data_IF_582032500277
#
_entry.id   IF_582032500277
#
_cell.length_a   1.000
_cell.length_b   1.000
_cell.length_c   1.000
_cell.angle_alpha   90.00
_cell.angle_beta   90.00
_cell.angle_gamma   90.00
#
_symmetry.space_group_name_H-M   'P 1'
#
loop_
_entity.id
_entity.type
_entity.pdbx_description
1 polymer ?
#
# COMPACT_ATOMS: atom_id res chain seq x y z
N UNK A 1 3.70 4.51 6.08
CA UNK A 1 2.73 5.07 6.50
C UNK A 1 2.73 6.48 5.87
N UNK A 2 3.73 7.35 6.33
CA UNK A 2 3.71 7.99 5.53
C UNK A 2 3.60 8.39 4.21
N UNK A 3 4.28 7.72 3.51
CA UNK A 3 4.37 7.44 1.61
C UNK A 3 2.62 7.01 1.33
N UNK A 4 2.17 6.04 2.02
CA UNK A 4 1.25 5.67 1.63
C UNK A 4 0.00 5.98 1.84
N UNK A 5 0.26 7.55 2.80
CA UNK A 5 -1.20 8.14 3.18
C UNK A 5 -0.94 9.37 2.12
N UNK A 6 0.48 9.65 1.80
CA UNK A 6 0.40 10.92 0.79
C UNK A 6 0.16 10.38 -0.47
N UNK A 7 0.52 8.99 -0.87
CA UNK A 7 -0.33 8.39 -2.45
C UNK A 7 -1.79 8.34 -2.22
N UNK A 8 -2.17 7.80 -0.79
CA UNK A 8 -3.91 8.19 -0.94
C UNK A 8 -4.32 9.69 -1.10
N UNK A 9 -3.90 10.46 -0.74
CA UNK A 9 -4.06 12.29 -0.57
C UNK A 9 -3.69 12.60 -2.13
N UNK A 10 -2.61 11.92 -2.62
CA UNK A 10 -2.80 12.60 -4.19
C UNK A 10 -3.85 11.69 -4.95
N UNK A 11 -4.20 10.30 -4.75
CA UNK A 11 -5.07 10.21 -5.40
C UNK A 11 -6.91 10.86 -5.23
N UNK A 12 -7.10 10.54 -3.61
CA UNK A 12 -8.44 11.36 -3.34
C UNK A 12 -8.52 12.77 -4.06
N UNK A 13 -7.16 13.48 -4.27
CA UNK A 13 -7.13 14.86 -4.99
C UNK A 13 -7.57 15.22 -6.35
N UNK A 14 -6.83 14.03 -7.24
CA UNK A 14 -7.11 13.90 -8.72
C UNK A 14 -8.38 13.04 -8.96
N UNK A 15 -9.20 12.16 -7.70
CA UNK A 15 -10.56 11.93 -7.80
C UNK A 15 -11.94 12.96 -7.83
N UNK A 16 -11.27 13.81 -6.86
CA UNK A 16 -11.83 15.37 -6.66
C UNK A 16 -11.73 16.36 -8.09
N UNK A 17 -10.87 16.02 -8.40
CA UNK A 17 -10.47 17.30 -9.81
C UNK A 17 -11.19 16.54 -10.90
N UNK A 18 -11.18 14.86 -11.13
CA UNK A 18 -12.06 14.84 -12.25
C UNK A 18 -13.16 14.81 -11.69
N UNK A 19 -14.05 14.43 -10.62
CA UNK A 19 -15.66 14.42 -10.31
C UNK A 19 -16.05 15.49 -10.88
N UNK A 20 -15.13 17.25 -10.76
CA UNK A 20 -16.13 18.08 -10.87
C UNK A 20 -15.53 18.10 -12.27
N UNK A 21 -14.74 17.82 -13.11
CA UNK A 21 -14.57 18.76 -14.46
C UNK A 21 -15.87 17.40 -14.91
N UNK A 22 -16.04 16.24 -14.64
CA UNK A 22 -17.23 15.33 -15.28
C UNK A 22 -18.78 16.03 -15.24
N UNK A 23 -18.86 16.76 -13.35
CA UNK A 23 -20.07 17.49 -13.00
C UNK A 23 -20.38 18.63 -14.17
N UNK A 24 -18.76 18.92 -14.26
CA UNK A 24 -19.66 20.70 -15.31
C UNK A 24 -19.88 19.91 -16.49
N UNK A 25 -19.73 18.60 -17.34
CA UNK A 25 -20.00 18.30 -18.53
C UNK A 25 -21.46 18.28 -18.91
N UNK A 26 -22.19 17.14 -17.63
CA UNK A 26 -23.31 17.09 -17.48
C UNK A 26 -24.24 18.23 -16.93
N UNK A 27 -23.36 19.23 -16.19
CA UNK A 27 -24.63 20.69 -16.47
C UNK A 27 -24.47 21.24 -17.54
N UNK A 28 -23.22 21.17 -18.37
CA UNK A 28 -23.34 21.68 -19.69
C UNK A 28 -24.54 21.43 -20.47
N UNK A 29 -24.47 19.69 -20.63
CA UNK A 29 -25.42 18.76 -21.06
C UNK A 29 -26.77 19.10 -21.35
N UNK A 30 -26.74 19.06 -19.79
CA UNK A 30 -28.33 19.63 -19.26
C UNK A 30 -29.34 21.04 -19.32
N UNK A 31 -27.78 22.16 -19.79
CA UNK A 31 -28.17 23.04 -20.10
C UNK A 31 -28.93 23.31 -21.64
N UNK A 32 -28.01 22.53 -22.27
CA UNK A 32 -28.40 22.19 -23.36
C UNK A 32 -29.30 21.14 -24.01
N UNK A 33 -29.97 20.97 -23.16
CA UNK A 33 -31.10 20.04 -23.52
C UNK A 33 -32.45 20.38 -24.24
N UNK A 34 -32.45 19.91 -25.50
CA UNK A 34 -33.60 20.81 -26.58
C UNK A 34 -34.24 19.25 -26.36
N UNK A 35 -35.59 19.19 -26.06
CA UNK A 35 -36.64 18.27 -25.87
C UNK A 35 -37.37 17.62 -26.65
N UNK A 36 -36.12 16.82 -27.65
CA UNK A 36 -36.08 15.54 -28.55
C UNK A 36 -35.70 14.33 -27.93
N UNK A 37 -36.64 13.34 -28.14
CA UNK A 37 -36.35 11.96 -27.40
C UNK A 37 -35.16 11.43 -27.87
N UNK A 38 -34.07 11.40 -28.91
CA UNK A 38 -32.74 11.61 -29.27
C UNK A 38 -32.40 11.79 -28.09
N UNK A 39 -31.68 13.01 -27.99
CA UNK A 39 -30.97 14.00 -26.89
C UNK A 39 -31.53 12.90 -25.46
N UNK A 40 -32.20 13.20 -25.07
CA UNK A 40 -32.44 12.65 -23.89
C UNK A 40 -31.73 11.06 -23.38
N UNK A 41 -31.67 10.47 -24.48
CA UNK A 41 -31.07 9.48 -24.07
C UNK A 41 -29.28 9.01 -24.05
N UNK A 42 -28.90 9.75 -24.73
CA UNK A 42 -27.40 10.52 -24.93
C UNK A 42 -27.36 11.02 -23.69
N UNK A 43 -28.04 12.15 -23.23
CA UNK A 43 -27.68 12.70 -21.89
C UNK A 43 -27.82 11.45 -20.67
N UNK A 44 -28.47 10.46 -20.66
CA UNK A 44 -28.78 9.51 -19.97
C UNK A 44 -27.76 8.52 -19.77
N UNK A 45 -26.78 8.68 -21.16
CA UNK A 45 -25.57 7.69 -21.32
C UNK A 45 -24.96 8.40 -20.26
N UNK A 46 -24.26 9.96 -20.99
CA UNK A 46 -23.53 10.48 -20.19
C UNK A 46 -23.46 10.68 -18.44
N UNK A 47 -25.08 10.65 -17.93
CA UNK A 47 -24.75 10.49 -16.88
C UNK A 47 -24.33 9.51 -16.26
N UNK A 48 -24.68 7.82 -16.97
CA UNK A 48 -24.50 7.02 -16.32
C UNK A 48 -23.43 6.58 -16.01
N UNK A 49 -22.62 7.21 -17.31
CA UNK A 49 -20.88 7.40 -16.79
C UNK A 49 -20.25 7.87 -16.13
N UNK A 50 -20.62 9.00 -16.31
CA UNK A 50 -20.43 9.81 -14.68
C UNK A 50 -20.84 9.11 -13.34
N UNK A 51 -21.86 9.06 -13.63
CA UNK A 51 -22.43 8.55 -11.50
C UNK A 51 -21.21 6.76 -11.80
N UNK A 52 -21.14 6.00 -12.78
CA UNK A 52 -20.17 4.85 -12.92
C UNK A 52 -18.80 5.24 -12.27
N UNK A 53 -18.25 6.27 -12.97
CA UNK A 53 -16.79 6.75 -12.41
C UNK A 53 -16.43 6.92 -11.50
N UNK A 54 -17.23 7.73 -10.84
CA UNK A 54 -17.23 8.39 -9.42
C UNK A 54 -17.58 7.32 -8.87
N UNK A 55 -18.48 6.71 -8.72
CA UNK A 55 -18.54 5.12 -7.88
C UNK A 55 -17.40 4.78 -7.74
N UNK A 56 -16.84 4.52 -8.71
CA UNK A 56 -15.20 3.81 -8.80
C UNK A 56 -14.29 4.38 -8.53
N UNK A 57 -14.45 5.75 -8.60
CA UNK A 57 -13.26 6.38 -8.03
C UNK A 57 -13.35 6.67 -6.47
N UNK A 58 -14.75 6.67 -5.47
CA UNK A 58 -15.01 6.57 -4.20
C UNK A 58 -14.79 5.28 -3.88
N UNK A 59 -14.98 4.37 -4.28
CA UNK A 59 -14.88 2.67 -3.89
C UNK A 59 -13.11 2.69 -4.05
N UNK A 60 -12.17 3.67 -4.93
CA UNK A 60 -10.88 2.78 -4.93
C UNK A 60 -10.15 3.91 -3.33
N UNK A 61 -10.30 4.66 -3.63
CA UNK A 61 -10.56 5.52 -2.38
C UNK A 61 -10.46 5.13 -0.85
N UNK A 62 -11.66 4.71 -0.69
CA UNK A 62 -11.56 3.98 0.31
C UNK A 62 -11.68 2.60 0.66
N UNK A 63 -10.85 1.72 -0.31
CA UNK A 63 -9.84 0.73 -0.30
C UNK A 63 -8.43 0.86 0.92
N UNK A 64 -8.04 1.68 0.77
CA UNK A 64 -7.16 2.03 1.27
C UNK A 64 -6.97 1.88 3.01
N UNK A 65 -8.06 2.84 3.17
CA UNK A 65 -8.98 2.81 4.72
C UNK A 65 -9.66 1.31 5.27
N UNK A 66 -9.59 0.42 4.33
CA UNK A 66 -10.28 -0.62 4.49
C UNK A 66 -9.03 -1.60 5.18
N UNK A 67 -9.57 -2.06 6.76
CA UNK A 67 -8.28 -2.87 7.41
C UNK A 67 -8.15 -4.11 6.67
N UNK A 68 -6.88 -4.25 6.60
CA UNK A 68 -6.08 -5.49 5.99
C UNK A 68 -6.51 -6.61 6.58
N UNK A 69 -6.97 -7.99 5.58
CA UNK A 69 -7.60 -8.97 6.07
C UNK A 69 -5.82 -10.15 6.14
N UNK A 70 -6.07 -11.12 7.00
CA UNK A 70 -5.32 -11.89 6.91
C UNK A 70 -5.00 -12.73 6.10
N UNK A 71 -4.38 -12.41 4.80
CA UNK A 71 -3.29 -13.43 3.71
C UNK A 71 -2.23 -14.03 4.09
N UNK A 72 -1.93 -14.71 3.85
CA UNK A 72 -0.59 -15.76 3.76
C UNK A 72 0.20 -14.91 4.15
N UNK A 73 0.67 -13.87 3.04
CA UNK A 73 1.76 -12.91 3.08
C UNK A 73 1.49 -11.90 4.15
N UNK A 74 0.51 -11.38 4.40
CA UNK A 74 0.14 -10.27 5.40
C UNK A 74 0.28 -11.06 6.68
N UNK A 75 0.10 -12.36 6.93
CA UNK A 75 0.45 -12.77 8.36
C UNK A 75 1.70 -12.86 8.53
N UNK A 76 2.68 -12.96 7.58
CA UNK A 76 4.05 -13.18 8.18
C UNK A 76 4.95 -11.88 8.39
N UNK A 77 4.15 -10.86 7.58
CA UNK A 77 4.55 -9.65 7.63
C UNK A 77 4.24 -9.18 8.90
N UNK A 78 2.91 -9.11 9.42
CA UNK A 78 2.28 -9.20 10.99
C UNK A 78 3.63 -9.70 11.83
N UNK A 79 3.17 -11.15 12.17
CA UNK A 79 4.46 -11.77 12.66
C UNK A 79 5.93 -11.33 12.56
N UNK A 80 6.50 -10.52 11.78
CA UNK A 80 7.74 -10.53 11.97
C UNK A 80 8.18 -8.77 12.68
N UNK A 81 6.67 -8.20 12.02
CA UNK A 81 6.17 -6.49 12.77
C UNK A 81 6.18 -6.65 14.15
N UNK A 82 5.64 -7.96 14.66
CA UNK A 82 5.45 -8.00 16.32
C UNK A 82 6.73 -8.27 16.68
N UNK A 83 7.33 -9.32 16.42
CA UNK A 83 8.88 -9.70 17.06
C UNK A 83 9.76 -8.57 16.90
N UNK A 84 9.77 -8.09 15.75
CA UNK A 84 10.89 -6.46 15.48
C UNK A 84 10.38 -5.69 16.14
N UNK A 85 9.20 -5.16 16.64
CA UNK A 85 8.65 -4.38 17.47
C UNK A 85 8.13 -3.20 16.53
N UNK A 86 8.37 -3.27 15.18
CA UNK A 86 7.90 -2.61 14.44
C UNK A 86 6.51 -1.95 14.56
N UNK A 87 5.25 -3.24 14.72
CA UNK A 87 3.85 -2.74 15.18
C UNK A 87 3.73 -1.92 14.08
N UNK A 88 3.32 -2.33 12.68
CA UNK A 88 2.72 -1.30 11.91
C UNK A 88 0.79 -0.54 11.54
N UNK A 89 0.29 -1.56 13.20
CA UNK A 89 -0.86 -1.60 13.27
C UNK A 89 -1.82 -1.17 12.62
N UNK A 90 -2.07 -1.79 10.96
CA UNK A 90 -2.55 -1.89 9.81
C UNK A 90 -3.17 -3.43 9.73
N UNK A 91 -3.25 -4.04 10.44
CA UNK A 91 -3.11 -5.44 11.06
C UNK A 91 -3.82 -5.64 11.88
N UNK A 92 -4.86 -5.78 12.61
CA UNK A 92 -4.69 -6.19 14.09
C UNK A 92 -5.79 -7.40 14.09
N UNK A 93 -5.16 -8.33 15.07
CA UNK A 93 -5.81 -9.49 16.11
C UNK A 93 -7.00 -8.98 16.87
N UNK A 94 -8.24 -9.04 16.18
CA UNK A 94 -9.80 -8.67 17.03
C UNK A 94 -10.05 -10.07 17.91
N UNK A 95 -9.94 -11.08 17.82
CA UNK A 95 -10.56 -12.11 18.62
C UNK A 95 -9.54 -12.07 20.29
N UNK A 96 -10.28 -12.48 21.51
CA UNK A 96 -9.57 -12.13 22.50
C UNK A 96 -8.24 -13.64 22.86
N UNK A 97 -8.65 -14.38 22.01
CA UNK A 97 -7.56 -15.67 22.56
C UNK A 97 -5.98 -15.50 21.27
N UNK A 98 -6.66 -14.96 20.07
CA UNK A 98 -5.08 -13.92 19.23
C UNK A 98 -4.71 -13.15 19.72
N UNK A 99 -5.27 -12.75 20.60
CA UNK A 99 -4.18 -11.13 21.21
C UNK A 99 -3.74 -11.67 22.09
N UNK A 100 -4.16 -12.81 22.96
CA UNK A 100 -3.27 -13.46 23.98
C UNK A 100 -2.06 -14.57 23.68
N UNK A 101 -2.55 -14.88 22.50
CA UNK A 101 -1.34 -15.56 21.32
C UNK A 101 -0.62 -14.66 21.15
N UNK A 102 -1.25 -13.58 20.78
CA UNK A 102 0.08 -12.22 19.88
C UNK A 102 1.09 -12.06 21.19
N UNK A 103 0.77 -11.95 22.68
CA UNK A 103 1.36 -11.26 23.69
C UNK A 103 2.59 -12.16 23.85
N UNK A 104 2.10 -13.19 24.00
CA UNK A 104 3.01 -14.56 24.07
C UNK A 104 4.14 -15.03 23.06
N UNK A 105 3.65 -14.57 22.05
CA UNK A 105 4.44 -14.45 21.05
C UNK A 105 5.58 -13.51 20.95
N UNK A 106 4.97 -12.18 21.46
CA UNK A 106 5.80 -11.48 21.64
C UNK A 106 7.05 -11.64 22.58
N UNK A 107 6.70 -12.13 23.69
CA UNK A 107 7.40 -11.83 24.91
C UNK A 107 8.28 -12.98 24.83
N UNK A 108 8.35 -13.53 23.86
CA UNK A 108 9.78 -15.00 23.80
C UNK A 108 10.51 -14.60 22.17
N UNK A 109 9.20 -14.00 21.45
CA UNK A 109 10.03 -13.74 20.05
C UNK A 109 10.88 -12.54 19.99
N UNK A 110 10.66 -11.39 21.25
CA UNK A 110 11.71 -10.08 21.16
C UNK A 110 12.89 -10.68 21.44
N UNK A 111 12.86 -11.24 22.89
CA UNK A 111 14.59 -11.57 22.86
C UNK A 111 15.19 -12.67 22.13
N UNK A 112 14.55 -13.18 21.43
CA UNK A 112 14.70 -14.16 20.25
C UNK A 112 15.33 -13.69 18.82
N UNK A 113 15.00 -12.72 18.66
CA UNK A 113 14.98 -11.69 17.54
C UNK A 113 16.60 -10.99 18.00
N UNK A 114 16.13 -10.37 18.37
CA UNK A 114 17.80 -9.50 19.90
C UNK A 114 19.02 -10.66 19.66
N UNK A 115 18.90 -11.45 19.66
CA UNK A 115 20.06 -12.84 19.85
C UNK A 115 19.97 -12.95 18.49
N UNK A 116 19.01 -13.34 17.61
CA UNK A 116 19.33 -13.65 16.12
C UNK A 116 20.44 -12.10 15.44
N UNK A 117 19.63 -11.30 15.76
CA UNK A 117 20.06 -9.79 15.15
C UNK A 117 21.77 -9.67 14.72
N UNK A 118 21.81 -9.93 16.40
CA UNK A 118 23.33 -9.91 16.38
C UNK A 118 24.42 -11.25 15.54
N UNK A 119 23.85 -11.97 15.55
CA UNK A 119 24.58 -12.93 14.73
C UNK A 119 24.35 -12.57 13.03
N UNK A 120 22.97 -12.40 13.23
CA UNK A 120 23.06 -11.79 11.66
C UNK A 120 23.79 -10.50 10.71
N UNK A 121 23.75 -9.76 12.13
CA UNK A 121 25.06 -8.95 12.05
C UNK A 121 26.36 -9.52 11.37
N UNK A 122 26.50 -10.31 12.14
CA UNK A 122 27.91 -10.86 12.09
C UNK A 122 28.09 -11.61 10.79
N UNK A 123 27.15 -12.45 10.21
CA UNK A 123 26.99 -13.00 8.93
C UNK A 123 27.38 -11.80 7.71
N UNK A 124 26.32 -11.08 7.72
CA UNK A 124 26.33 -9.89 7.31
C UNK A 124 28.07 -9.38 7.00
N UNK A 125 28.47 -8.85 7.87
CA UNK A 125 30.22 -8.68 7.95
C UNK A 125 31.30 -9.15 7.45
N UNK A 126 30.89 -10.34 7.41
CA UNK A 126 31.97 -11.36 6.97
C UNK A 126 31.49 -11.63 5.67
N UNK A 127 30.17 -11.43 5.34
CA UNK A 127 30.10 -11.58 3.90
C UNK A 127 30.60 -10.40 3.51
N UNK A 128 30.21 -9.26 3.85
CA UNK A 128 30.16 -7.82 3.04
C UNK A 128 32.35 -8.03 2.99
N UNK A 129 32.99 -8.29 4.12
CA UNK A 129 34.28 -8.24 3.89
C UNK A 129 34.40 -9.34 3.01
N UNK A 130 34.33 -10.30 2.48
CA UNK A 130 34.49 -11.29 1.53
C UNK A 130 34.16 -10.67 0.35
N UNK A 131 33.17 -10.06 0.02
CA UNK A 131 33.07 -9.23 -1.21
C UNK A 131 33.84 -8.04 -1.79
N UNK A 132 34.04 -7.08 -0.65
CA UNK A 132 35.12 -6.61 -0.74
C UNK A 132 36.42 -6.49 -0.97
N UNK A 133 37.12 -8.15 -0.37
CA UNK A 133 38.07 -8.62 -1.18
C UNK A 133 38.33 -9.32 -2.36
N UNK A 134 36.65 -9.61 -2.90
CA UNK A 134 36.74 -10.21 -4.17
C UNK A 134 37.00 -8.90 -5.23
N UNK A 135 35.92 -7.87 -4.68
CA UNK A 135 35.95 -6.65 -5.58
C UNK A 135 37.38 -6.19 -6.03
N UNK A 136 38.08 -5.78 -4.69
CA UNK A 136 38.98 -5.60 -4.68
C UNK A 136 40.48 -6.26 -5.47
N UNK A 137 40.60 -7.38 -5.74
CA UNK A 137 40.92 -8.37 -6.78
C UNK A 137 40.99 -8.56 -7.73
N UNK A 138 39.29 -8.48 -7.88
CA UNK A 138 38.75 -7.78 -9.36
C UNK A 138 39.50 -6.70 -9.96
N UNK A 139 39.60 -5.57 -9.16
CA UNK A 139 39.86 -4.18 -9.78
C UNK A 139 41.22 -4.16 -9.79
N UNK A 140 41.88 -4.79 -8.91
CA UNK A 140 43.73 -4.89 -9.26
C UNK A 140 43.86 -5.15 -10.55
N UNK A 141 43.35 -6.65 -11.21
CA UNK A 141 43.30 -7.61 -11.97
C UNK A 141 42.63 -6.64 -13.23
N UNK A 142 41.78 -6.03 -13.19
CA UNK A 142 41.60 -5.11 -14.25
C UNK A 142 42.35 -3.94 -14.74
N UNK A 143 42.94 -3.41 -13.08
CA UNK A 143 43.68 -1.84 -13.46
C UNK A 143 45.12 -2.28 -14.27
N UNK A 144 46.06 -3.85 -14.07
CA UNK A 144 46.82 -4.44 -14.93
C UNK A 144 46.39 -5.04 -16.02
N UNK A 145 45.69 -4.91 -16.76
CA UNK A 145 45.24 -4.65 -18.19
C UNK A 145 45.01 -3.46 -18.80
#
# INVERSE_FOLDING_TARGET
LRSSQDAQKRFDRACITEKQASMRKLWTSYITLNISGENIRDFWNEISETIEYVDNCHRESMRDLRPKVFKPYESIVFSFGVITTIGYGDLVVRTVSGRFLSILYAVFGIPLNVAFTADFGDLISKFTSKVIKYIRELYASYLRR
#
